data_IF_637945232186
#
_entry.id   IF_637945232186
#
_cell.length_a   1.000
_cell.length_b   1.000
_cell.length_c   1.000
_cell.angle_alpha   90.00
_cell.angle_beta   90.00
_cell.angle_gamma   90.00
#
_symmetry.space_group_name_H-M   'P 1'
#
loop_
_entity.id
_entity.type
_entity.pdbx_description
1 polymer ?
#
# COMPACT_ATOMS: atom_id res chain seq x y z
N UNK A 1 35.34 -1.21 -3.33
CA UNK A 1 35.04 0.07 -4.36
C UNK A 1 34.22 -0.48 -5.73
N UNK A 2 32.85 -0.91 -5.40
CA UNK A 2 31.71 -0.38 -6.72
C UNK A 2 30.91 0.46 -6.37
N UNK A 3 31.59 1.80 -6.64
CA UNK A 3 30.37 2.96 -7.58
C UNK A 3 30.04 2.55 -8.31
N UNK A 4 29.10 1.77 -8.49
CA UNK A 4 28.27 1.46 -9.66
C UNK A 4 27.75 2.67 -10.09
N UNK A 5 27.84 3.05 -11.26
CA UNK A 5 27.01 4.02 -11.71
C UNK A 5 25.79 4.00 -11.94
N UNK A 6 24.87 4.66 -10.53
CA UNK A 6 23.51 5.19 -11.23
C UNK A 6 23.68 6.23 -11.98
N UNK A 7 23.33 5.42 -13.11
CA UNK A 7 23.51 7.30 -14.09
C UNK A 7 21.84 7.82 -13.69
N UNK A 8 22.25 9.30 -12.71
CA UNK A 8 21.22 10.03 -12.87
C UNK A 8 20.18 10.16 -13.81
N UNK A 9 19.49 9.49 -13.84
CA UNK A 9 18.11 10.18 -15.20
C UNK A 9 17.40 11.52 -14.80
N UNK A 10 17.83 12.05 -15.87
CA UNK A 10 17.35 13.32 -15.82
C UNK A 10 15.76 13.45 -15.44
N UNK A 11 15.32 14.26 -14.71
CA UNK A 11 13.83 14.76 -14.28
C UNK A 11 12.78 14.39 -15.51
N UNK A 12 13.08 14.83 -16.83
CA UNK A 12 12.65 14.71 -18.31
C UNK A 12 12.55 12.89 -18.72
N UNK A 13 13.70 12.27 -18.45
CA UNK A 13 13.57 10.73 -18.43
C UNK A 13 12.83 10.21 -17.75
N UNK A 14 12.61 10.34 -16.40
CA UNK A 14 12.31 9.97 -15.55
C UNK A 14 10.79 10.43 -15.90
N UNK A 15 10.08 11.39 -15.73
CA UNK A 15 9.25 11.77 -16.64
C UNK A 15 8.56 10.98 -17.35
N UNK A 16 9.31 10.48 -18.68
CA UNK A 16 8.92 9.84 -19.79
C UNK A 16 9.03 8.24 -19.53
N UNK A 17 9.65 7.81 -18.60
CA UNK A 17 9.76 6.16 -18.35
C UNK A 17 8.33 6.18 -17.41
N UNK A 18 8.39 7.20 -16.71
CA UNK A 18 6.81 7.16 -15.81
C UNK A 18 5.25 6.87 -16.85
N UNK A 19 5.11 7.67 -17.61
CA UNK A 19 4.74 8.07 -18.70
C UNK A 19 4.36 6.76 -19.56
N UNK A 20 5.70 6.51 -20.18
CA UNK A 20 5.51 4.78 -21.00
C UNK A 20 4.92 3.76 -19.72
N UNK A 21 5.53 3.81 -18.86
CA UNK A 21 5.20 2.70 -18.26
C UNK A 21 3.09 3.06 -17.48
N UNK A 22 2.82 4.44 -17.41
CA UNK A 22 1.23 4.49 -17.27
C UNK A 22 0.58 4.48 -18.55
N UNK A 23 0.92 4.29 -19.69
CA UNK A 23 0.47 3.80 -20.78
C UNK A 23 0.52 2.52 -21.40
N UNK A 24 1.50 1.96 -21.00
CA UNK A 24 1.48 0.55 -20.61
C UNK A 24 0.80 -0.08 -20.16
N UNK A 25 0.08 0.86 -18.66
CA UNK A 25 -0.82 -0.50 -17.74
C UNK A 25 -2.17 0.14 -18.08
N UNK A 26 -2.14 1.11 -19.26
CA UNK A 26 -3.58 1.30 -19.87
C UNK A 26 -4.17 0.22 -20.79
N UNK A 27 -3.03 -0.65 -21.22
CA UNK A 27 -3.50 -1.38 -22.52
C UNK A 27 -3.74 -2.64 -21.67
N UNK A 28 -3.10 -2.77 -20.69
CA UNK A 28 -3.00 -4.21 -19.55
C UNK A 28 -5.01 -4.67 -19.76
N UNK A 29 -5.06 -5.37 -20.69
CA UNK A 29 -6.36 -6.68 -19.99
C UNK A 29 -6.21 -7.43 -19.18
N UNK A 30 -7.24 -7.88 -18.55
CA UNK A 30 -7.20 -8.37 -17.14
C UNK A 30 -8.81 -9.25 -17.44
N UNK A 31 -7.92 -10.67 -17.12
CA UNK A 31 -8.43 -12.06 -17.47
C UNK A 31 -9.48 -12.51 -16.70
N UNK A 32 -10.59 -12.23 -16.36
CA UNK A 32 -11.54 -13.04 -15.47
C UNK A 32 -12.34 -14.35 -15.89
N UNK A 33 -12.32 -14.84 -15.04
CA UNK A 33 -12.71 -16.45 -14.89
C UNK A 33 -14.34 -16.48 -15.17
N UNK A 34 -14.98 -17.10 -16.20
CA UNK A 34 -16.25 -17.14 -16.27
C UNK A 34 -16.73 -18.12 -15.34
N UNK A 35 -17.82 -18.08 -14.57
CA UNK A 35 -18.52 -19.24 -13.48
C UNK A 35 -19.54 -19.48 -14.47
N UNK A 36 -20.20 -19.32 -15.49
CA UNK A 36 -21.15 -20.81 -16.11
C UNK A 36 -20.38 -20.72 -17.54
N UNK A 37 -19.42 -21.66 -17.83
CA UNK A 37 -18.72 -21.58 -19.22
C UNK A 37 -19.19 -22.94 -19.54
N UNK A 38 -20.22 -22.71 -20.50
CA UNK A 38 -20.53 -23.72 -21.41
C UNK A 38 -19.63 -24.63 -22.08
N UNK A 39 -19.84 -25.85 -22.39
CA UNK A 39 -18.74 -26.87 -23.54
C UNK A 39 -18.26 -26.30 -24.43
N UNK A 40 -19.14 -25.76 -25.51
CA UNK A 40 -18.80 -24.22 -26.82
C UNK A 40 -18.59 -23.25 -26.46
N UNK A 41 -17.80 -23.04 -24.93
CA UNK A 41 -17.50 -21.50 -24.99
C UNK A 41 -15.82 -21.58 -25.58
N UNK A 42 -15.53 -21.22 -26.42
CA UNK A 42 -13.94 -20.70 -26.94
C UNK A 42 -12.80 -19.94 -26.12
N UNK A 43 -13.43 -19.04 -25.56
CA UNK A 43 -13.28 -18.46 -24.12
C UNK A 43 -13.61 -18.17 -22.80
N UNK A 44 -12.72 -18.92 -21.81
CA UNK A 44 -13.35 -19.06 -20.35
C UNK A 44 -13.30 -17.77 -19.76
N UNK A 45 -12.69 -16.49 -20.38
CA UNK A 45 -12.22 -15.71 -19.93
C UNK A 45 -13.02 -14.26 -20.08
N UNK A 46 -13.38 -13.28 -19.23
CA UNK A 46 -13.88 -11.80 -19.64
C UNK A 46 -12.19 -11.12 -19.37
N UNK A 47 -12.28 -10.19 -21.16
CA UNK A 47 -11.37 -9.52 -20.51
C UNK A 47 -11.21 -8.02 -20.50
N UNK A 48 -11.58 -7.53 -19.27
CA UNK A 48 -11.04 -5.97 -18.69
C UNK A 48 -10.30 -5.20 -18.81
N UNK A 49 -11.08 -4.03 -19.46
CA UNK A 49 -10.33 -2.82 -19.47
C UNK A 49 -9.81 -2.03 -18.37
N UNK A 50 -9.40 -0.95 -18.09
CA UNK A 50 -8.88 -0.47 -17.08
C UNK A 50 -10.18 0.16 -16.23
N UNK A 51 -11.24 0.99 -17.06
CA UNK A 51 -12.39 1.91 -17.20
C UNK A 51 -13.38 1.00 -16.77
N UNK A 52 -13.39 -0.69 -16.74
CA UNK A 52 -14.26 -1.77 -16.71
C UNK A 52 -14.20 -2.40 -15.14
N UNK A 53 -12.60 -1.88 -14.72
CA UNK A 53 -12.66 -2.66 -13.39
C UNK A 53 -12.44 -2.16 -12.06
N UNK A 54 -12.88 -2.57 -10.85
CA UNK A 54 -12.64 -2.16 -9.89
C UNK A 54 -12.01 -1.30 -9.29
N UNK A 55 -12.29 0.26 -8.51
CA UNK A 55 -11.34 0.91 -8.52
C UNK A 55 -10.58 0.45 -7.09
N UNK A 56 -11.05 -0.53 -6.68
CA UNK A 56 -10.31 -1.27 -5.34
C UNK A 56 -9.22 -2.14 -5.67
N UNK A 57 -9.72 -3.02 -6.99
CA UNK A 57 -8.55 -3.80 -7.97
C UNK A 57 -7.49 -3.26 -8.17
N UNK A 58 -7.85 -1.81 -9.30
CA UNK A 58 -6.86 -1.55 -9.48
C UNK A 58 -5.83 -0.55 -8.32
N UNK A 59 -6.56 -0.17 -7.43
CA UNK A 59 -5.84 0.57 -6.49
C UNK A 59 -4.48 -0.66 -5.54
N UNK A 60 -5.33 -2.08 -5.48
CA UNK A 60 -4.24 -3.56 -5.30
C UNK A 60 -3.30 -3.48 -6.59
N UNK A 61 -3.68 -3.57 -7.60
CA UNK A 61 -2.36 -3.35 -8.62
C UNK A 61 -1.82 -2.29 -8.69
N UNK A 62 -1.98 -0.84 -8.22
CA UNK A 62 -0.95 0.01 -8.42
C UNK A 62 0.08 -0.05 -6.59
N UNK A 63 -0.89 -0.55 -5.97
CA UNK A 63 0.08 -0.62 -4.69
C UNK A 63 0.87 -1.44 -4.66
N UNK A 64 0.67 -2.97 -5.16
CA UNK A 64 2.06 -3.94 -5.82
C UNK A 64 2.86 -3.53 -6.32
N UNK A 65 2.39 -3.27 -7.27
CA UNK A 65 3.39 -2.48 -8.08
C UNK A 65 4.83 -1.75 -7.63
N UNK A 66 4.39 -0.47 -6.99
CA UNK A 66 5.03 0.63 -5.74
C UNK A 66 5.82 -0.73 -4.77
N UNK A 67 5.06 -1.64 -4.10
CA UNK A 67 5.33 -1.99 -3.12
C UNK A 67 7.20 -2.79 -3.39
N UNK A 68 7.04 -3.80 -4.89
CA UNK A 68 7.63 -4.70 -5.29
C UNK A 68 8.73 -3.68 -6.21
N UNK A 69 8.57 -2.82 -6.86
CA UNK A 69 9.67 -1.63 -7.40
C UNK A 69 10.82 -1.27 -6.19
N UNK A 70 9.91 -1.33 -4.97
CA UNK A 70 10.54 -0.39 -3.59
C UNK A 70 11.53 -1.50 -3.37
N UNK A 71 11.29 -2.55 -3.24
CA UNK A 71 11.53 -4.23 -3.11
C UNK A 71 12.94 -4.46 -3.81
N UNK A 72 12.56 -4.44 -5.32
CA UNK A 72 13.46 -4.75 -6.06
C UNK A 72 14.93 -3.55 -5.93
N UNK A 73 14.43 -2.14 -5.97
CA UNK A 73 15.41 -1.06 -6.10
C UNK A 73 16.22 -0.85 -4.77
N UNK A 74 15.24 -1.44 -3.27
CA UNK A 74 15.94 -0.87 -2.36
C UNK A 74 15.88 0.61 -1.90
N UNK A 75 14.79 1.13 -2.31
CA UNK A 75 14.21 2.51 -2.52
C UNK A 75 13.39 2.63 -1.30
N UNK A 76 13.58 3.78 -1.01
CA UNK A 76 12.20 4.52 -0.48
C UNK A 76 10.41 4.92 -1.15
N UNK A 77 9.71 4.51 -0.70
CA UNK A 77 8.22 5.01 -1.02
C UNK A 77 7.48 4.94 -0.14
N UNK A 78 6.91 6.36 -0.62
CA UNK A 78 5.56 7.10 -0.03
C UNK A 78 4.35 6.83 -0.71
N UNK A 79 3.09 6.17 0.36
CA UNK A 79 1.94 6.06 -0.12
C UNK A 79 1.03 6.61 0.68
N UNK A 80 0.01 7.57 0.07
CA UNK A 80 -0.87 8.10 1.21
C UNK A 80 -2.13 7.27 0.62
N UNK A 81 -3.14 7.19 1.52
CA UNK A 81 -4.61 6.39 1.36
C UNK A 81 -4.48 4.94 0.62
N UNK A 82 -3.11 4.52 1.15
CA UNK A 82 -2.64 3.08 0.52
C UNK A 82 -3.82 1.93 0.29
N UNK A 83 -4.47 2.36 1.36
CA UNK A 83 -6.05 1.18 1.67
C UNK A 83 -7.22 1.22 0.85
N UNK A 84 -7.29 2.59 0.57
CA UNK A 84 -8.40 2.66 0.03
C UNK A 84 -9.18 1.88 -1.47
N UNK A 85 -10.39 1.27 -1.08
CA UNK A 85 -11.28 0.52 -2.10
C UNK A 85 -10.41 -0.59 -1.58
N UNK A 86 -9.89 -1.34 -1.04
CA UNK A 86 -9.07 -2.86 -0.97
C UNK A 86 -9.51 -2.99 0.32
N UNK A 87 -9.95 -4.96 0.16
CA UNK A 87 -10.70 -5.25 1.84
C UNK A 87 -9.46 -5.42 2.56
N UNK A 88 -9.60 -5.41 3.59
CA UNK A 88 -8.48 -5.24 4.49
C UNK A 88 -7.99 -6.42 4.82
N UNK A 89 -7.99 -7.79 4.67
CA UNK A 89 -7.60 -8.79 4.70
C UNK A 89 -6.89 -8.49 2.99
N UNK A 90 -7.06 -8.54 2.37
CA UNK A 90 -6.30 -8.15 0.97
C UNK A 90 -5.11 -7.40 0.99
N UNK A 91 -5.49 -6.00 1.56
CA UNK A 91 -4.58 -5.24 2.14
C UNK A 91 -3.58 -5.87 3.00
N UNK A 92 -3.42 -6.61 4.00
CA UNK A 92 -3.06 -7.06 4.84
C UNK A 92 -2.16 -7.35 4.49
N UNK A 93 -2.76 -8.55 3.78
CA UNK A 93 -1.43 -9.99 2.86
C UNK A 93 -0.61 -9.35 1.47
N UNK A 94 -1.17 -8.15 1.48
CA UNK A 94 -0.22 -7.43 0.23
C UNK A 94 0.82 -6.86 0.91
N UNK A 95 0.64 -6.56 2.60
CA UNK A 95 1.58 -5.79 3.39
C UNK A 95 2.61 -6.92 3.68
N UNK A 96 2.43 -7.92 4.00
CA UNK A 96 2.93 -8.77 4.76
C UNK A 96 3.66 -9.83 3.71
N UNK A 97 2.86 -9.79 2.05
CA UNK A 97 4.32 -10.27 1.08
C UNK A 97 5.16 -8.93 0.82
N UNK A 98 5.06 -7.92 0.89
CA UNK A 98 6.23 -6.80 1.17
C UNK A 98 7.28 -6.96 1.99
N UNK A 99 6.77 -7.28 3.14
CA UNK A 99 7.69 -7.52 4.36
C UNK A 99 8.17 -8.39 3.87
N UNK A 100 7.75 -9.97 3.40
CA UNK A 100 8.60 -11.08 3.20
C UNK A 100 9.81 -10.52 1.86
N UNK A 101 9.22 -10.01 1.05
CA UNK A 101 10.50 -9.60 0.15
C UNK A 101 11.70 -8.62 0.04
N UNK A 102 11.18 -7.89 1.09
CA UNK A 102 12.07 -6.85 1.43
C UNK A 102 13.16 -6.47 2.43
N UNK A 103 14.06 -6.24 0.97
CA UNK A 103 15.61 -6.15 1.95
C UNK A 103 16.19 -4.85 1.79
N UNK A 104 16.18 -3.76 3.01
CA UNK A 104 16.45 -2.93 3.01
C UNK A 104 16.04 -1.58 2.72
N UNK A 105 15.03 -2.13 1.90
CA UNK A 105 13.70 -0.87 1.13
C UNK A 105 12.97 -0.49 2.59
N UNK A 106 12.81 1.03 2.18
CA UNK A 106 11.23 1.82 3.21
C UNK A 106 10.01 2.16 2.67
N UNK A 107 9.09 2.05 3.37
CA UNK A 107 7.90 2.41 2.76
C UNK A 107 7.10 3.23 3.91
N UNK A 108 6.43 4.34 3.55
CA UNK A 108 5.91 5.23 4.42
C UNK A 108 4.20 4.84 3.78
N UNK A 109 3.95 4.25 4.81
CA UNK A 109 2.16 4.35 4.14
C UNK A 109 1.09 4.90 5.41
N UNK A 110 0.61 6.38 4.83
CA UNK A 110 -0.54 6.26 5.25
C UNK A 110 -1.89 5.71 4.87
N UNK A 111 -2.71 5.76 5.65
CA UNK A 111 -3.45 5.07 5.91
C UNK A 111 -4.56 5.20 7.32
N UNK A 112 -5.85 5.21 6.82
CA UNK A 112 -7.25 5.12 7.78
C UNK A 112 -7.60 3.51 8.27
N UNK A 113 -6.87 2.51 7.34
CA UNK A 113 -7.48 0.89 7.81
C UNK A 113 -6.43 0.61 9.17
N UNK A 114 -7.06 1.08 10.21
CA UNK A 114 -6.67 0.83 11.65
C UNK A 114 -6.17 -0.65 11.87
N UNK A 115 -7.04 -1.72 11.43
CA UNK A 115 -6.64 -3.05 11.37
C UNK A 115 -5.17 -3.85 11.17
N UNK A 116 -4.50 -2.48 10.41
CA UNK A 116 -3.31 -3.19 10.24
C UNK A 116 -2.74 -3.08 11.25
N UNK A 117 -2.76 -2.34 12.11
CA UNK A 117 -2.32 -2.44 13.80
C UNK A 117 -2.37 -3.38 14.12
N UNK A 118 -3.03 -4.30 14.17
CA UNK A 118 -3.00 -5.49 14.76
C UNK A 118 -2.49 -6.88 13.79
N UNK A 119 -1.92 -6.50 12.77
CA UNK A 119 -1.48 -7.50 11.78
C UNK A 119 -0.48 -8.01 11.98
N UNK A 120 -0.42 -9.65 11.96
CA UNK A 120 0.78 -10.41 12.14
C UNK A 120 2.12 -9.95 11.48
N UNK A 121 3.24 -9.95 12.19
CA UNK A 121 4.36 -9.19 11.64
C UNK A 121 4.72 -7.82 11.80
N UNK A 122 3.41 -6.97 12.24
CA UNK A 122 3.39 -5.57 12.55
C UNK A 122 3.92 -5.05 13.47
N UNK A 123 5.33 -4.54 13.01
CA UNK A 123 5.86 -3.55 14.14
C UNK A 123 5.07 -2.42 15.00
N UNK A 124 4.66 -2.43 15.73
CA UNK A 124 4.10 -1.48 16.21
C UNK A 124 5.07 -0.01 16.75
N UNK A 125 6.46 0.02 16.73
CA UNK A 125 7.11 0.50 16.80
C UNK A 125 6.89 1.74 15.72
N UNK A 126 6.82 1.25 14.73
CA UNK A 126 7.18 1.99 13.48
C UNK A 126 6.09 2.99 13.31
N UNK A 127 4.53 2.39 13.73
CA UNK A 127 3.30 3.35 13.82
C UNK A 127 3.37 4.74 14.20
N UNK A 128 2.52 5.80 14.00
CA UNK A 128 2.66 7.02 13.50
C UNK A 128 1.84 7.82 13.84
N UNK A 129 0.75 8.58 14.62
CA UNK A 129 -0.53 8.78 14.50
C UNK A 129 -0.67 10.32 14.95
N UNK A 130 -1.33 10.77 13.64
CA UNK A 130 -1.80 12.33 13.16
C UNK A 130 -2.54 12.79 13.93
N UNK A 131 -2.69 13.84 14.82
CA UNK A 131 -4.32 14.54 15.08
C UNK A 131 -3.34 15.89 14.48
N UNK A 132 -5.03 16.70 13.79
CA UNK A 132 -4.64 17.51 13.94
C UNK A 132 -6.18 18.82 14.92
N UNK A 133 -5.54 20.03 15.44
CA UNK A 133 -6.61 20.46 16.73
C UNK A 133 -7.09 21.42 15.09
N UNK A 134 -7.95 21.30 14.87
CA UNK A 134 -9.26 21.88 14.09
C UNK A 134 -9.14 23.92 14.79
N UNK A 135 -8.68 24.04 16.04
CA UNK A 135 -9.17 25.43 16.69
C UNK A 135 -7.97 26.22 16.09
N UNK A 136 -7.23 25.34 16.61
CA UNK A 136 -5.24 26.15 16.33
C UNK A 136 -4.57 25.78 14.82
N UNK A 137 -5.15 24.43 14.35
CA UNK A 137 -4.52 24.56 13.29
C UNK A 137 -3.57 23.32 13.11
N UNK A 138 -2.77 23.33 14.58
CA UNK A 138 -1.65 22.99 14.74
C UNK A 138 -1.95 20.85 14.43
N UNK A 139 -1.03 20.60 13.75
CA UNK A 139 -0.46 19.11 13.66
C UNK A 139 0.21 18.67 14.38
N UNK A 140 0.35 17.44 15.62
CA UNK A 140 0.94 16.89 16.57
C UNK A 140 1.23 15.58 15.84
N UNK A 141 2.13 14.69 15.88
CA UNK A 141 2.26 13.50 15.18
C UNK A 141 2.48 11.99 16.50
N UNK A 142 1.97 11.54 17.01
CA UNK A 142 2.11 10.80 18.19
C UNK A 142 3.05 9.41 17.41
N UNK A 143 3.92 8.69 18.24
CA UNK A 143 4.47 7.40 18.42
C UNK A 143 3.94 6.70 19.39
N UNK A 144 3.67 5.39 19.15
CA UNK A 144 3.08 4.33 20.43
C UNK A 144 4.18 4.40 21.04
N UNK A 145 3.71 5.11 22.59
CA UNK A 145 4.39 4.09 23.67
C UNK A 145 4.83 2.43 23.91
N UNK A 146 5.39 1.92 24.11
CA UNK A 146 5.04 0.34 24.11
C UNK A 146 5.23 0.21 25.92
N UNK A 147 5.89 1.40 26.21
CA UNK A 147 6.18 0.93 27.76
C UNK A 147 4.79 1.53 28.31
N UNK A 148 3.64 2.08 28.03
CA UNK A 148 2.17 2.25 28.31
C UNK A 148 1.33 0.90 27.87
N UNK A 149 1.74 0.68 27.01
CA UNK A 149 0.58 -0.69 26.37
C UNK A 149 1.60 -1.78 26.26
N UNK A 150 1.34 -2.61 27.10
CA UNK A 150 1.54 -3.89 27.40
C UNK A 150 1.36 -4.97 26.12
N UNK A 151 2.04 -5.97 25.87
CA UNK A 151 2.15 -6.67 24.35
C UNK A 151 0.59 -6.91 23.96
N UNK A 152 -0.15 -7.51 25.06
CA UNK A 152 -1.52 -8.27 24.74
C UNK A 152 -2.68 -7.31 24.48
N UNK A 153 -1.98 -5.59 23.99
CA UNK A 153 -3.29 -4.97 24.31
C UNK A 153 -3.98 -4.51 22.96
N UNK A 154 -4.86 -4.80 22.51
CA UNK A 154 -5.62 -4.58 20.87
C UNK A 154 -5.00 -2.81 20.98
N UNK A 155 -4.39 -2.57 19.77
CA UNK A 155 -4.22 -1.03 19.98
C UNK A 155 -5.10 -0.42 19.15
N UNK A 156 -5.53 -1.25 17.69
CA UNK A 156 -7.03 -0.91 17.57
C UNK A 156 -7.89 -0.45 18.24
N UNK A 157 -8.24 -0.98 19.27
CA UNK A 157 -9.42 -0.81 20.44
C UNK A 157 -8.98 0.32 21.30
N UNK A 158 -7.65 0.58 21.14
CA UNK A 158 -7.07 1.92 22.36
C UNK A 158 -7.21 2.76 21.36
N UNK A 159 -7.05 3.09 20.24
CA UNK A 159 -7.26 4.11 19.07
C UNK A 159 -8.47 4.48 19.08
N UNK A 160 -9.78 3.69 19.03
CA UNK A 160 -10.84 3.78 19.19
C UNK A 160 -11.48 4.58 20.33
N UNK A 161 -10.78 3.95 21.03
CA UNK A 161 -10.87 4.72 22.42
C UNK A 161 -10.06 5.56 23.28
N UNK A 162 -9.68 6.44 21.89
CA UNK A 162 -9.25 7.77 22.33
C UNK A 162 -7.89 7.93 23.31
N UNK A 163 -7.28 6.58 23.72
CA UNK A 163 -5.71 6.53 24.41
C UNK A 163 -4.84 6.89 23.43
N UNK A 164 -4.70 7.74 22.69
CA UNK A 164 -3.71 8.31 21.28
C UNK A 164 -4.25 9.59 21.04
N UNK A 165 -5.11 10.41 21.35
CA UNK A 165 -5.57 11.50 20.95
C UNK A 165 -6.24 10.95 20.00
N UNK A 166 -6.82 11.77 19.09
CA UNK A 166 -7.98 12.04 18.12
C UNK A 166 -9.24 11.71 18.87
N UNK A 167 -10.08 13.24 18.86
CA UNK A 167 -11.57 13.56 18.96
C UNK A 167 -12.03 13.68 17.64
#
# INVERSE_FOLDING_TARGET
>A
CAESLRAKLTPEEDAARFRDKMEAAQYLRRAHYKNDVDEATTDPYIWLTEGEESRGTLNMIRLMIILIDAANTNSLATIDECAMGIHQETFNRIIQFYLSISNGSQVFLATQALPVLDMDGFRRDTARFFDKDFKTGVSTVEAIDLRRFHANKNIYKNYVDHAFGGK
#
